data_IF_340902736216
#
_entry.id   IF_340902736216
#
_cell.length_a   1.000
_cell.length_b   1.000
_cell.length_c   1.000
_cell.angle_alpha   90.00
_cell.angle_beta   90.00
_cell.angle_gamma   90.00
#
_symmetry.space_group_name_H-M   'P 1'
#
loop_
_entity.id
_entity.type
_entity.pdbx_description
1 polymer ?
#
# COMPACT_ATOMS: atom_id res chain seq x y z
N UNK A 1 -14.78 3.01 9.68
CA UNK A 1 -15.22 2.01 9.21
C UNK A 1 -15.56 0.36 9.50
N UNK A 2 -17.22 -0.16 9.47
CA UNK A 2 -18.01 -1.19 10.06
C UNK A 2 -17.47 -2.42 8.76
N UNK A 3 -17.37 -3.49 9.29
CA UNK A 3 -17.42 -5.25 8.50
C UNK A 3 -18.28 -4.98 7.35
N UNK A 4 -19.40 -4.68 7.37
CA UNK A 4 -20.66 -4.36 6.57
C UNK A 4 -19.92 -3.68 5.13
N UNK A 5 -19.61 -2.55 5.50
CA UNK A 5 -19.04 -1.32 4.26
C UNK A 5 -18.16 -2.89 3.64
N UNK A 6 -16.87 -3.15 4.40
CA UNK A 6 -15.84 -3.62 3.72
C UNK A 6 -15.94 -4.52 2.71
N UNK A 7 -17.55 -5.70 2.97
CA UNK A 7 -17.80 -6.18 2.13
C UNK A 7 -18.02 -6.37 1.04
N UNK A 8 -18.67 -5.08 0.69
CA UNK A 8 -19.27 -4.28 -0.33
C UNK A 8 -18.01 -4.09 -1.54
N UNK A 9 -16.77 -3.86 -1.12
CA UNK A 9 -16.13 -3.83 -2.07
C UNK A 9 -15.30 -4.71 -2.43
N UNK A 10 -14.43 -4.55 -3.34
CA UNK A 10 -14.13 -5.41 -4.32
C UNK A 10 -12.73 -5.18 -3.74
N UNK A 11 -12.01 -6.42 -4.18
CA UNK A 11 -10.44 -6.34 -3.22
C UNK A 11 -9.24 -5.66 -3.75
N UNK A 12 -9.45 -4.98 -4.96
CA UNK A 12 -8.66 -4.15 -5.36
C UNK A 12 -8.93 -2.83 -4.55
N UNK A 13 -10.37 -2.63 -4.61
CA UNK A 13 -10.41 -1.30 -3.81
C UNK A 13 -9.79 -1.07 -2.57
N UNK A 14 -10.06 -2.80 -1.23
CA UNK A 14 -9.52 -3.05 -0.30
C UNK A 14 -8.18 -3.02 -0.57
N UNK A 15 -7.52 -3.35 -1.45
CA UNK A 15 -5.80 -3.06 -1.32
C UNK A 15 -5.29 -1.77 -1.77
N UNK A 16 -6.21 -0.58 -2.67
CA UNK A 16 -5.78 0.55 -2.32
C UNK A 16 -5.87 1.01 -1.10
N UNK A 17 -7.63 0.89 -0.94
CA UNK A 17 -7.40 1.63 0.94
C UNK A 17 -6.51 0.99 1.64
N UNK A 18 -6.06 0.25 1.77
CA UNK A 18 -4.68 -0.45 2.88
C UNK A 18 -3.53 0.57 2.55
N UNK A 19 -3.47 0.68 1.20
CA UNK A 19 -2.29 1.41 0.80
C UNK A 19 -2.41 2.90 1.64
N UNK A 20 -3.87 3.75 1.08
CA UNK A 20 -3.69 4.95 1.63
C UNK A 20 -3.93 4.97 3.19
N UNK A 21 -4.69 3.76 4.25
CA UNK A 21 -4.71 3.77 5.23
C UNK A 21 -3.04 3.94 5.78
N UNK A 22 -2.26 2.62 5.35
CA UNK A 22 -0.80 2.89 5.61
C UNK A 22 0.11 3.85 5.37
N UNK A 23 -0.35 4.80 4.29
CA UNK A 23 0.30 6.63 3.60
C UNK A 23 -0.30 7.36 4.76
N UNK A 24 -1.29 7.40 5.33
CA UNK A 24 -2.14 7.97 6.43
C UNK A 24 -1.00 7.99 7.92
N UNK A 25 -1.26 6.53 8.21
CA UNK A 25 -0.29 6.11 9.51
C UNK A 25 1.12 6.91 9.32
N UNK A 26 1.83 6.16 8.27
CA UNK A 26 3.10 7.24 8.18
C UNK A 26 2.95 8.86 8.42
N UNK A 27 2.70 9.25 7.79
CA UNK A 27 2.07 10.71 8.08
C UNK A 27 2.05 11.07 8.94
N UNK A 28 0.43 11.02 10.12
CA UNK A 28 0.58 10.84 11.43
C UNK A 28 1.37 10.53 12.60
N UNK A 29 2.63 9.46 11.43
CA UNK A 29 3.53 9.17 13.03
C UNK A 29 4.57 10.19 13.06
N UNK A 30 4.77 10.48 11.68
CA UNK A 30 5.52 11.77 11.46
C UNK A 30 5.67 13.09 12.05
N UNK A 31 4.01 13.61 11.98
CA UNK A 31 3.48 14.71 12.73
C UNK A 31 4.00 14.47 14.09
N UNK A 32 3.17 13.55 14.69
CA UNK A 32 3.85 12.61 15.68
C UNK A 32 5.19 13.10 16.63
N UNK A 33 5.88 12.91 15.42
CA UNK A 33 7.46 12.63 16.04
C UNK A 33 8.15 13.98 16.15
N UNK A 34 7.98 15.04 15.06
CA UNK A 34 8.10 16.28 15.23
C UNK A 34 7.50 17.19 15.89
N UNK A 35 6.50 16.61 16.91
CA UNK A 35 5.49 17.55 17.92
C UNK A 35 4.21 18.32 16.94
N UNK A 36 4.27 17.85 16.23
CA UNK A 36 3.35 18.86 15.28
C UNK A 36 1.77 17.95 16.06
N UNK A 37 1.51 16.95 15.88
CA UNK A 37 0.31 16.41 16.22
C UNK A 37 0.57 15.74 17.50
N UNK A 38 -0.31 15.96 18.66
CA UNK A 38 -0.26 14.82 20.01
C UNK A 38 -1.73 14.36 20.68
N UNK A 39 -2.36 13.99 19.22
CA UNK A 39 -3.71 12.72 19.54
C UNK A 39 -3.19 11.70 19.07
N UNK A 40 -2.54 10.94 20.06
CA UNK A 40 -2.09 9.55 19.59
C UNK A 40 -3.10 8.82 19.47
N UNK A 41 -4.40 8.70 19.86
CA UNK A 41 -5.73 8.45 19.92
C UNK A 41 -5.88 8.40 18.08
N UNK A 42 -5.70 9.34 16.85
CA UNK A 42 -5.37 8.66 15.63
C UNK A 42 -4.98 7.84 15.24
N UNK A 43 -3.66 7.24 15.43
CA UNK A 43 -2.90 6.31 15.29
C UNK A 43 -3.31 4.65 15.27
N UNK A 44 -4.27 4.44 16.87
CA UNK A 44 -4.80 3.62 17.14
C UNK A 44 -6.21 3.28 16.34
N UNK A 45 -6.63 4.36 15.65
CA UNK A 45 -7.82 4.02 15.31
C UNK A 45 -7.30 3.67 13.49
N UNK A 46 -6.08 4.32 12.98
CA UNK A 46 -5.38 3.48 11.59
C UNK A 46 -5.37 2.53 11.84
N UNK A 47 -4.69 1.81 12.67
CA UNK A 47 -4.35 0.41 13.02
C UNK A 47 -5.28 -0.12 13.05
N UNK A 48 -6.34 0.49 13.67
CA UNK A 48 -7.82 -0.27 13.71
C UNK A 48 -8.45 -0.95 12.68
N UNK A 49 -8.43 0.25 11.39
CA UNK A 49 -8.98 0.30 10.23
C UNK A 49 -8.10 -0.88 9.34
N UNK A 50 -6.77 -0.82 9.76
CA UNK A 50 -5.81 -1.10 8.83
C UNK A 50 -6.20 -3.03 9.16
N UNK A 51 -6.07 -3.54 10.13
CA UNK A 51 -6.11 -4.60 10.81
C UNK A 51 -7.48 -5.31 9.86
N UNK A 52 -8.74 -4.35 10.36
CA UNK A 52 -10.10 -4.72 9.59
C UNK A 52 -10.16 -4.98 8.41
N UNK A 53 -9.55 -4.12 7.56
CA UNK A 53 -9.00 -4.50 5.89
C UNK A 53 -7.93 -5.88 5.77
N UNK A 54 -7.44 -5.96 6.54
CA UNK A 54 -6.38 -6.92 6.27
C UNK A 54 -6.98 -8.54 6.24
N UNK A 55 -8.03 -8.58 7.30
CA UNK A 55 -8.97 -9.81 8.06
C UNK A 55 -9.78 -9.88 6.96
N UNK A 56 -10.49 -8.95 6.16
CA UNK A 56 -11.69 -8.58 4.86
C UNK A 56 -10.75 -9.59 4.34
N UNK A 57 -9.73 -8.79 3.63
CA UNK A 57 -8.60 -9.66 2.51
C UNK A 57 -7.85 -11.21 2.28
N UNK A 58 -7.72 -11.35 3.89
CA UNK A 58 -7.53 -12.58 4.56
C UNK A 58 -8.37 -13.96 4.37
N UNK A 59 -9.73 -13.22 4.85
CA UNK A 59 -10.93 -13.97 5.25
C UNK A 59 -11.73 -14.33 3.34
N UNK A 60 -11.54 -13.61 2.39
CA UNK A 60 -11.79 -13.34 1.32
C UNK A 60 -13.39 -13.13 1.30
N UNK A 61 -13.67 -12.19 1.74
CA UNK A 61 -14.90 -11.72 2.48
C UNK A 61 -15.17 -10.26 1.80
N UNK A 62 -15.16 -10.30 0.44
CA UNK A 62 -15.18 -9.01 -0.15
C UNK A 62 -16.11 -9.27 -1.71
N UNK A 63 -16.58 -8.27 -2.46
CA UNK A 63 -17.08 -8.65 -3.67
C UNK A 63 -16.78 -9.45 -4.31
N UNK A 64 -16.99 -10.44 -5.21
CA UNK A 64 -16.92 -11.07 -6.14
C UNK A 64 -16.70 -10.62 -7.65
N UNK A 65 -17.20 -9.57 -7.70
CA UNK A 65 -17.28 -8.87 -8.96
C UNK A 65 -16.72 -9.03 -9.64
N UNK A 66 -16.43 -9.14 -11.01
CA UNK A 66 -15.32 -9.90 -12.28
C UNK A 66 -14.54 -8.58 -13.09
N UNK A 67 -13.71 -9.18 -13.22
CA UNK A 67 -12.37 -8.56 -14.26
C UNK A 67 -12.98 -7.69 -15.08
N UNK A 68 -12.24 -6.73 -15.28
CA UNK A 68 -11.11 -5.75 -16.38
C UNK A 68 -9.60 -5.93 -16.14
N UNK A 69 -9.63 -7.16 -16.30
CA UNK A 69 -8.04 -7.15 -16.94
C UNK A 69 -7.40 -5.74 -18.09
N UNK A 70 -6.75 -4.86 -17.29
CA UNK A 70 -5.44 -4.32 -18.50
C UNK A 70 -4.55 -5.73 -18.48
N UNK A 71 -4.58 -6.04 -20.23
CA UNK A 71 -3.46 -6.72 -20.74
C UNK A 71 -2.09 -6.29 -20.17
N UNK A 72 -1.33 -7.44 -19.69
CA UNK A 72 0.12 -7.42 -19.55
C UNK A 72 1.00 -6.31 -21.01
N UNK A 73 1.64 -5.23 -20.13
CA UNK A 73 3.29 -5.02 -20.77
C UNK A 73 4.11 -5.51 -20.03
N UNK A 74 4.75 -6.26 -19.89
CA UNK A 74 5.49 -7.48 -19.56
C UNK A 74 7.06 -6.12 -20.30
N UNK A 75 7.32 -4.91 -20.70
CA UNK A 75 8.78 -4.40 -21.23
C UNK A 75 9.97 -5.19 -20.41
N UNK A 76 10.59 -6.35 -20.41
CA UNK A 76 11.77 -6.77 -20.45
C UNK A 76 12.61 -6.17 -21.09
N UNK A 77 13.66 -5.12 -20.70
CA UNK A 77 14.75 -4.51 -21.20
C UNK A 77 15.76 -4.77 -20.26
N UNK A 78 16.45 -6.02 -20.66
CA UNK A 78 17.69 -6.26 -19.82
C UNK A 78 18.72 -5.35 -20.74
N UNK A 79 19.29 -4.59 -20.41
CA UNK A 79 20.91 -4.67 -20.62
C UNK A 79 21.83 -3.81 -19.54
N UNK A 80 22.45 -5.17 -18.95
CA UNK A 80 23.95 -5.60 -18.92
C UNK A 80 24.59 -4.29 -18.73
N UNK A 81 25.41 -5.04 -17.37
CA UNK A 81 26.89 -4.50 -16.44
C UNK A 81 28.08 -3.95 -17.85
N UNK A 82 28.38 -3.16 -17.93
CA UNK A 82 29.78 -3.74 -18.54
C UNK A 82 30.54 -2.61 -17.44
N UNK A 83 31.49 -3.23 -16.98
CA UNK A 83 32.67 -2.96 -16.79
C UNK A 83 33.83 -2.36 -17.61
N UNK A 84 34.18 -1.38 -17.56
CA UNK A 84 35.33 -0.81 -18.33
C UNK A 84 35.81 0.16 -18.51
N UNK A 85 36.30 1.44 -17.71
CA UNK A 85 37.39 1.50 -18.40
C UNK A 85 38.56 2.04 -17.40
N UNK A 86 39.82 1.40 -17.78
CA UNK A 86 41.01 1.81 -17.81
C UNK A 86 41.67 2.78 -18.45
N UNK A 87 41.86 4.04 -17.22
CA UNK A 87 42.36 5.02 -17.99
C UNK A 87 43.86 4.92 -17.61
N UNK A 88 44.70 4.60 -17.86
CA UNK A 88 46.41 4.84 -17.87
C UNK A 88 46.70 6.16 -18.12
N UNK A 89 47.43 6.52 -16.48
CA UNK A 89 48.24 7.42 -16.94
C UNK A 89 48.33 8.76 -17.80
N UNK A 90 49.34 9.71 -17.13
CA UNK A 90 50.06 10.75 -17.49
C UNK A 90 50.26 11.85 -16.08
#
# INVERSE_FOLDING_TARGET
MKSKELIKQTKSQLQNRLADKKNELASVLYDIKIGQETNFSVTRKIRKEIARIMTSLNMNTFSKEEVSEPKETIKKDSKKVSKSDKITKS
#
